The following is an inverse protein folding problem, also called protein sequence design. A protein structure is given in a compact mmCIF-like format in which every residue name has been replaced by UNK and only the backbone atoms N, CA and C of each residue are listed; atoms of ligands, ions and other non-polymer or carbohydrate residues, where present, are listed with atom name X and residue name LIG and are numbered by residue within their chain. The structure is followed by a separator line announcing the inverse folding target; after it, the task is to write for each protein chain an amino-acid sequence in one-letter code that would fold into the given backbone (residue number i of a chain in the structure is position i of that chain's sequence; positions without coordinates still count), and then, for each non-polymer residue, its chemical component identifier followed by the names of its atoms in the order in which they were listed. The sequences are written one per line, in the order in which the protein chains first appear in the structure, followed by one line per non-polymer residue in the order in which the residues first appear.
data_IF_992216844933
#
_entry.id   IF_992216844933
#
_cell.length_a   1.000
_cell.length_b   1.000
_cell.length_c   1.000
_cell.angle_alpha   90.00
_cell.angle_beta   90.00
_cell.angle_gamma   90.00
#
_symmetry.space_group_name_H-M   'P 1'
#
loop_
_entity.id
_entity.type
_entity.pdbx_description
1 polymer ?
#
# COMPACT_ATOMS: atom_id res chain seq x y z
N UNK A 1 22.99 2.63 1.99
CA UNK A 1 21.69 3.58 1.35
C UNK A 1 21.89 4.85 1.87
N UNK A 2 21.96 5.51 0.95
CA UNK A 2 22.31 6.91 1.12
C UNK A 2 21.41 7.64 0.69
N UNK A 3 21.20 9.13 1.28
CA UNK A 3 20.16 10.41 0.56
C UNK A 3 20.85 11.28 1.07
N UNK A 4 21.20 12.03 -0.11
CA UNK A 4 22.06 13.30 0.02
C UNK A 4 22.87 13.31 0.81
N UNK A 5 24.06 12.32 0.82
CA UNK A 5 25.24 12.11 1.72
C UNK A 5 24.77 11.73 2.94
N UNK A 6 23.81 11.27 3.34
CA UNK A 6 23.17 10.87 4.64
C UNK A 6 22.93 9.65 4.99
N UNK A 7 23.68 8.94 5.69
CA UNK A 7 23.46 6.74 5.76
C UNK A 7 21.87 7.07 6.22
N UNK A 8 21.07 6.38 5.52
CA UNK A 8 19.33 6.63 5.21
C UNK A 8 19.76 4.95 6.58
N UNK A 9 19.53 4.07 6.03
CA UNK A 9 19.77 2.39 6.92
C UNK A 9 21.04 1.77 6.74
N UNK A 10 21.59 1.10 7.94
CA UNK A 10 22.43 0.46 7.33
C UNK A 10 22.57 -1.08 8.04
N UNK A 11 21.06 -1.58 7.36
CA UNK A 11 20.87 -3.07 8.06
C UNK A 11 21.18 -3.93 6.96
N UNK A 12 20.98 -5.32 6.87
CA UNK A 12 20.92 -6.41 5.72
C UNK A 12 20.22 -6.16 4.68
N UNK A 13 20.35 -6.78 3.30
CA UNK A 13 19.74 -5.99 2.73
C UNK A 13 18.14 -6.66 2.68
N UNK A 14 18.03 -7.98 3.14
CA UNK A 14 16.43 -8.28 3.45
C UNK A 14 15.86 -7.79 4.47
N UNK A 15 16.48 -6.61 4.94
CA UNK A 15 15.69 -6.32 6.37
C UNK A 15 15.41 -4.90 5.51
N UNK A 16 16.44 -3.91 4.82
CA UNK A 16 16.10 -2.79 4.22
C UNK A 16 14.79 -2.71 3.22
N UNK A 17 15.01 -4.49 2.37
CA UNK A 17 13.33 -4.65 1.38
C UNK A 17 12.15 -4.91 2.44
N UNK A 18 12.46 -5.34 2.99
CA UNK A 18 10.98 -5.81 4.03
C UNK A 18 10.93 -5.02 5.18
N UNK A 19 11.10 -4.27 5.42
CA UNK A 19 11.20 -3.50 7.34
C UNK A 19 11.82 -2.08 6.67
N UNK A 20 11.43 -1.11 5.53
CA UNK A 20 12.47 0.09 5.42
C UNK A 20 11.83 0.76 6.73
N UNK A 21 12.81 1.47 6.69
CA UNK A 21 13.03 2.76 8.42
C UNK A 21 12.41 4.09 7.56
N UNK A 22 12.36 4.28 6.49
CA UNK A 22 12.01 5.74 5.98
C UNK A 22 11.22 5.55 4.56
N UNK A 23 10.62 6.51 3.82
CA UNK A 23 9.53 7.02 2.93
C UNK A 23 10.80 6.87 1.89
N UNK A 24 12.24 7.38 1.91
CA UNK A 24 12.64 6.90 0.99
C UNK A 24 13.24 5.89 0.46
N UNK A 25 13.80 5.55 1.83
CA UNK A 25 14.35 3.68 1.32
C UNK A 25 12.81 2.58 0.77
N UNK A 26 11.60 3.25 1.56
CA UNK A 26 10.76 2.53 1.21
C UNK A 26 9.89 2.65 -0.21
N UNK A 27 10.71 3.84 -0.84
CA UNK A 27 10.69 3.80 -2.80
C UNK A 27 11.43 3.17 -3.55
N UNK A 28 12.79 3.32 -2.35
CA UNK A 28 14.00 2.53 -3.31
C UNK A 28 13.89 0.88 -3.45
N UNK A 29 12.98 0.53 -2.44
CA UNK A 29 13.16 -0.84 -2.80
C UNK A 29 11.57 -1.36 -3.23
N UNK A 30 10.81 -0.76 -3.87
CA UNK A 30 9.45 -0.87 -4.47
C UNK A 30 7.80 -0.26 -3.89
N UNK A 31 8.46 0.41 -3.00
CA UNK A 31 7.21 1.00 -1.96
C UNK A 31 6.70 2.02 -2.86
N UNK A 32 5.52 1.84 -3.45
CA UNK A 32 4.67 2.72 -4.05
C UNK A 32 3.34 3.50 -3.43
N UNK A 33 2.72 2.57 -2.78
CA UNK A 33 1.58 3.06 -2.16
C UNK A 33 2.13 3.46 -0.60
N UNK A 34 1.67 5.18 -0.11
CA UNK A 34 1.56 5.14 1.38
C UNK A 34 0.14 6.26 1.86
N UNK A 35 -0.26 5.86 2.62
CA UNK A 35 -1.55 6.13 3.39
C UNK A 35 -1.11 6.35 4.79
N UNK A 36 -1.75 7.54 5.58
CA UNK A 36 -1.65 7.76 6.73
C UNK A 36 -2.68 6.70 7.77
N UNK A 37 -1.63 6.35 8.31
CA UNK A 37 -2.52 6.01 10.00
C UNK A 37 -2.15 6.48 10.94
N UNK A 38 -2.92 6.09 12.04
CA UNK A 38 -3.14 6.22 13.34
C UNK A 38 -2.99 4.87 14.16
N UNK A 39 -3.28 4.99 15.23
CA UNK A 39 -3.30 3.32 16.04
C UNK A 39 -4.70 4.05 16.83
N UNK A 40 -5.24 2.36 16.81
CA UNK A 40 -6.17 2.43 17.06
C UNK A 40 -6.57 1.48 18.44
N UNK A 41 -7.56 1.27 18.88
CA UNK A 41 -7.86 0.63 19.96
C UNK A 41 -7.75 -1.58 19.38
N UNK A 42 -7.26 -2.10 20.16
CA UNK A 42 -7.02 -3.29 19.84
C UNK A 42 -6.10 -3.72 18.87
N UNK A 43 -4.82 -2.88 18.40
CA UNK A 43 -4.28 -2.94 17.18
C UNK A 43 -4.26 -2.95 15.88
N UNK A 44 -4.95 -2.50 16.01
CA UNK A 44 -5.32 -2.34 14.63
C UNK A 44 -5.27 -0.81 13.88
N UNK A 45 -5.87 -0.27 13.04
CA UNK A 45 -5.05 1.48 12.82
C UNK A 45 -6.10 2.12 12.04
N UNK A 46 -6.12 3.28 11.85
CA UNK A 46 -7.04 3.64 11.13
C UNK A 46 -6.59 5.41 10.27
N UNK A 47 -7.04 5.09 9.31
CA UNK A 47 -6.89 5.92 8.17
C UNK A 47 -7.62 7.03 7.72
N UNK A 48 -7.14 7.72 7.43
CA UNK A 48 -7.58 9.23 7.66
C UNK A 48 -8.93 9.74 7.20
N UNK A 49 -9.87 8.71 6.51
CA UNK A 49 -11.46 9.30 6.23
C UNK A 49 -11.87 8.24 7.57
N UNK A 50 -11.78 7.60 8.53
CA UNK A 50 -11.86 6.45 9.42
C UNK A 50 -11.85 5.36 8.80
N UNK A 51 -11.03 4.44 8.02
CA UNK A 51 -11.58 3.42 7.28
C UNK A 51 -10.58 2.49 8.58
N UNK A 52 -11.08 1.77 8.77
CA UNK A 52 -10.48 0.40 9.57
C UNK A 52 -9.02 -0.50 9.13
N UNK A 53 -7.47 -0.35 9.23
CA UNK A 53 -6.97 -1.05 8.53
C UNK A 53 -6.13 -1.88 9.47
N UNK A 54 -5.95 -3.53 9.00
CA UNK A 54 -4.95 -4.36 9.58
C UNK A 54 -3.71 -4.88 9.35
N UNK A 55 -2.92 -4.31 10.02
CA UNK A 55 -1.35 -4.51 10.21
C UNK A 55 -0.70 -5.53 10.77
N UNK A 56 -0.01 -6.68 10.49
CA UNK A 56 0.85 -7.26 11.41
C UNK A 56 1.99 -6.97 11.29
N UNK A 57 2.44 -5.77 10.79
CA UNK A 57 3.55 -5.47 11.12
C UNK A 57 3.15 -4.34 12.66
N UNK A 58 3.87 -4.38 13.79
CA UNK A 58 3.24 -3.90 15.23
C UNK A 58 4.47 -3.15 15.94
N UNK A 59 4.70 -2.42 14.61
CA UNK A 59 5.78 -1.26 15.55
C UNK A 59 4.92 -0.11 16.51
N UNK A 60 5.92 0.01 17.56
CA UNK A 60 5.40 1.01 18.45
C UNK A 60 5.38 2.58 18.22
N UNK A 61 4.39 3.06 18.37
CA UNK A 61 4.06 4.35 18.71
C UNK A 61 2.64 4.58 17.90
N UNK A 62 2.57 5.72 17.80
CA UNK A 62 0.72 6.41 17.66
C UNK A 62 0.70 6.83 16.25
N UNK A 63 1.36 7.05 15.38
CA UNK A 63 1.86 7.56 13.91
C UNK A 63 2.37 7.34 13.04
N UNK A 64 1.75 6.72 11.92
CA UNK A 64 2.74 5.91 11.56
C UNK A 64 2.05 6.23 9.46
N UNK A 65 3.37 6.36 8.62
CA UNK A 65 2.80 6.33 7.33
C UNK A 65 3.04 4.32 6.56
N UNK A 66 1.64 3.95 6.42
CA UNK A 66 1.52 2.63 5.53
C UNK A 66 1.72 2.72 4.37
N UNK A 67 2.53 1.93 4.01
CA UNK A 67 3.15 1.52 2.58
C UNK A 67 2.99 0.08 2.39
N UNK A 68 2.95 -0.42 0.72
CA UNK A 68 2.48 -1.50 0.39
C UNK A 68 2.54 -1.40 -1.18
N UNK A 69 3.47 -2.35 -1.25
CA UNK A 69 3.97 -2.34 -3.45
C UNK A 69 2.50 -2.74 -3.40
N UNK A 70 2.93 -2.07 -5.00
CA UNK A 70 1.82 -2.51 -6.24
C UNK A 70 1.67 -3.70 -6.16
N UNK A 71 2.07 -4.87 -6.17
CA UNK A 71 1.79 -6.12 -5.98
C UNK A 71 1.13 -7.13 -4.74
N UNK A 72 0.86 -6.11 -4.19
CA UNK A 72 0.64 -6.82 -2.53
C UNK A 72 -0.87 -6.16 -2.31
N UNK A 73 -1.82 -5.61 -3.27
CA UNK A 73 -2.81 -5.13 -3.70
C UNK A 73 -3.49 -5.57 -4.56
N UNK A 74 -4.41 -6.71 -3.90
CA UNK A 74 -5.74 -6.96 -4.82
C UNK A 74 -6.68 -6.45 -5.07
N UNK A 75 -6.83 -6.40 -6.03
CA UNK A 75 -8.32 -5.60 -7.19
C UNK A 75 -9.23 -6.43 -6.90
N UNK A 76 -10.08 -6.10 -6.87
CA UNK A 76 -11.62 -7.48 -6.99
C UNK A 76 -12.84 -6.77 -7.22
N UNK A 77 -13.83 -6.89 -7.50
CA UNK A 77 -15.16 -6.48 -8.21
C UNK A 77 -15.86 -5.95 -7.09
N UNK A 78 -16.38 -4.26 -7.72
CA UNK A 78 -16.96 -3.36 -6.36
C UNK A 78 -17.91 -4.17 -5.39
N UNK A 79 -18.13 -3.51 -4.18
CA UNK A 79 -18.99 -4.33 -3.61
C UNK A 79 -18.27 -5.13 -2.37
N UNK A 80 -17.42 -5.78 -2.43
CA UNK A 80 -17.28 -6.43 -1.90
C UNK A 80 -16.79 -6.26 -0.77
N UNK A 81 -16.35 -6.81 0.50
CA UNK A 81 -16.26 -6.20 2.13
C UNK A 81 -15.45 -7.43 2.27
N UNK A 82 -15.01 -7.06 3.77
CA UNK A 82 -13.61 -7.69 4.42
C UNK A 82 -13.07 -6.75 5.12
N UNK A 83 -11.65 -7.49 6.26
CA UNK A 83 -10.60 -6.69 6.24
C UNK A 83 -9.96 -5.75 5.15
N UNK A 84 -9.42 -4.49 5.45
CA UNK A 84 -8.33 -3.79 4.96
C UNK A 84 -9.24 -3.82 2.68
N UNK A 85 -10.17 -3.87 2.82
CA UNK A 85 -11.31 -3.45 1.56
C UNK A 85 -11.93 -2.31 1.49
N UNK A 86 -11.29 -1.72 0.40
CA UNK A 86 -11.35 -0.31 0.09
C UNK A 86 -11.92 0.07 -0.86
N UNK A 87 -12.93 0.61 -1.58
CA UNK A 87 -13.69 1.11 -2.38
C UNK A 87 -12.90 2.22 -3.31
N UNK A 88 -12.78 1.96 -4.68
CA UNK A 88 -11.83 2.97 -5.45
C UNK A 88 -12.71 2.41 -6.55
N UNK A 89 -12.14 4.05 -7.77
CA UNK A 89 -12.51 3.85 -9.31
C UNK A 89 -10.62 3.84 -10.01
N UNK A 90 -11.17 3.31 -10.90
CA UNK A 90 -9.95 3.02 -11.61
C UNK A 90 -9.79 4.26 -12.81
N UNK A 91 -8.67 4.76 -12.28
CA UNK A 91 -8.45 6.15 -13.04
C UNK A 91 -7.69 5.75 -14.25
N UNK A 92 -6.41 4.93 -14.50
CA UNK A 92 -6.12 4.82 -15.33
C UNK A 92 -5.33 3.44 -15.42
N UNK A 93 -5.81 2.94 -16.81
CA UNK A 93 -4.73 1.31 -16.85
C UNK A 93 -3.93 1.16 -18.18
N UNK A 94 -2.58 0.76 -17.84
CA UNK A 94 -1.54 0.86 -18.13
C UNK A 94 -0.92 -0.50 -18.51
N UNK A 95 -0.92 -1.34 -20.14
CA UNK A 95 -0.57 -2.69 -20.62
C UNK A 95 1.14 -2.82 -20.39
N UNK A 96 1.43 -3.19 -19.02
CA UNK A 96 3.00 -3.63 -19.66
C UNK A 96 3.50 -4.95 -19.77
N UNK A 97 2.80 -5.63 -20.79
CA UNK A 97 2.93 -7.05 -20.93
C UNK A 97 2.88 -7.93 -20.20
N UNK A 98 3.15 -8.55 -19.33
CA UNK A 98 2.77 -9.68 -18.50
C UNK A 98 1.70 -9.00 -16.64
N UNK A 99 1.95 -7.73 -16.80
CA UNK A 99 0.35 -7.70 -16.10
C UNK A 99 -0.45 -5.92 -16.40
N UNK A 100 -1.11 -5.44 -16.00
CA UNK A 100 -1.94 -4.20 -16.30
C UNK A 100 -1.17 -3.51 -14.62
N UNK A 101 -0.66 -2.24 -14.90
CA UNK A 101 -0.48 -1.34 -13.85
C UNK A 101 -2.20 -0.18 -14.03
N UNK A 102 -2.84 -0.24 -12.78
CA UNK A 102 -3.92 0.37 -12.69
C UNK A 102 -3.38 1.68 -11.43
N UNK A 103 -4.35 2.76 -11.31
CA UNK A 103 -3.79 3.87 -10.89
C UNK A 103 -5.79 3.80 -10.20
N UNK A 104 -5.63 3.61 -8.94
CA UNK A 104 -7.00 3.80 -8.38
C UNK A 104 -7.07 4.86 -7.55
N UNK A 105 -8.39 5.92 -7.53
CA UNK A 105 -8.65 6.51 -6.57
C UNK A 105 -9.22 6.21 -5.47
N UNK A 106 -8.97 6.22 -4.33
CA UNK A 106 -9.59 5.56 -2.66
C UNK A 106 -10.04 6.90 -2.12
N UNK A 107 -10.89 7.07 -1.04
CA UNK A 107 -10.93 7.69 0.16
C UNK A 107 -9.72 8.40 0.93
N UNK A 108 -8.51 7.35 0.77
CA UNK A 108 -7.85 7.25 1.45
C UNK A 108 -5.93 7.56 0.62
N UNK A 109 -6.19 8.23 -0.81
CA UNK A 109 -5.49 8.28 -1.20
C UNK A 109 -5.64 7.35 -2.56
N UNK A 110 -4.62 7.79 -3.91
CA UNK A 110 -4.51 7.23 -5.31
C UNK A 110 -3.49 5.98 -5.12
N UNK A 111 -3.76 4.56 -5.05
CA UNK A 111 -3.05 3.50 -5.02
C UNK A 111 -2.54 3.05 -6.54
N UNK A 112 -1.33 2.61 -6.64
CA UNK A 112 -1.01 1.72 -7.63
C UNK A 112 -0.85 0.33 -7.32
N UNK A 113 -1.64 -0.25 -8.51
CA UNK A 113 -1.85 -1.60 -8.30
C UNK A 113 -1.35 -2.50 -9.55
N UNK A 114 -0.46 -3.56 -9.39
CA UNK A 114 -0.51 -4.70 -10.49
C UNK A 114 -1.07 -5.48 -9.85
N UNK A 115 -2.08 -5.42 -11.99
CA UNK A 115 -3.06 -6.46 -11.58
C UNK A 115 -2.93 -7.40 -12.62
N UNK A 116 -3.28 -8.82 -12.27
CA UNK A 116 -2.92 -9.94 -13.39
C UNK A 116 -3.42 -9.43 -15.26
N UNK A 117 -2.58 -9.51 -15.69
CA UNK A 117 -3.03 -9.35 -17.37
C UNK A 117 -4.60 -9.85 -17.50
N UNK A 118 -5.50 -11.01 -16.95
CA UNK A 118 -6.28 -11.34 -17.56
C UNK A 118 -7.75 -10.98 -16.58
N UNK A 119 -6.94 -9.83 -15.48
CA UNK A 119 -7.86 -9.09 -15.28
C UNK A 119 -8.08 -7.87 -15.65
N UNK A 120 -9.34 -7.67 -15.99
CA UNK A 120 -9.48 -6.39 -17.03
C UNK A 120 -10.71 -5.39 -16.46
N UNK A 121 -9.90 -4.34 -16.13
CA UNK A 121 -10.67 -3.24 -15.11
C UNK A 121 -10.63 -1.67 -16.01
N UNK A 122 -11.62 -1.57 -17.09
CA UNK A 122 -11.54 -0.35 -17.70
C UNK A 122 -11.57 0.83 -16.81
N UNK A 123 -10.83 1.96 -17.95
CA UNK A 123 -11.17 3.28 -17.14
C UNK A 123 -12.60 3.76 -16.60
N UNK A 124 -12.86 4.02 -15.10
CA UNK A 124 -14.01 4.44 -14.84
C UNK A 124 -14.57 4.08 -13.85
N UNK A 125 -13.94 2.07 -14.23
CA UNK A 125 -14.70 1.21 -13.56
C UNK A 125 -14.87 1.48 -11.95
N UNK A 126 -16.00 0.80 -11.07
CA UNK A 126 -15.82 0.72 -10.04
C UNK A 126 -15.01 -0.28 -9.06
N UNK A 127 -14.27 -0.29 -8.04
CA UNK A 127 -13.50 -1.46 -7.90
C UNK A 127 -13.34 -1.67 -6.13
N UNK A 128 -13.19 -3.02 -5.55
CA UNK A 128 -12.87 -2.84 -4.23
C UNK A 128 -10.88 -3.47 -4.25
N UNK A 129 -10.30 -2.60 -3.50
CA UNK A 129 -8.99 -2.47 -3.28
C UNK A 129 -9.06 -3.99 -2.20
N UNK A 130 -7.99 -4.43 -2.14
CA UNK A 130 -7.60 -5.57 -0.71
C UNK A 130 -6.25 -5.31 -0.23
N UNK A 131 -5.76 -4.68 0.59
CA UNK A 131 -4.41 -4.59 0.89
C UNK A 131 -4.34 -5.55 1.83
N UNK A 132 -3.11 -6.41 1.03
CA UNK A 132 -2.80 -7.88 2.05
C UNK A 132 -2.22 -7.25 3.45
N UNK A 133 -2.63 -7.90 4.37
CA UNK A 133 -2.07 -7.50 5.90
C UNK A 133 -1.09 -7.92 6.38
N UNK A 134 -0.14 -9.00 5.77
CA UNK A 134 0.84 -9.51 6.44
C UNK A 134 2.38 -8.26 5.36
N UNK A 135 1.90 -7.56 4.14
CA UNK A 135 2.50 -7.05 3.20
C UNK A 135 2.43 -5.31 3.86
N UNK A 136 1.33 -4.99 4.65
CA UNK A 136 1.79 -3.48 5.07
C UNK A 136 2.60 -3.31 6.19
N UNK A 137 3.53 -2.31 5.43
CA UNK A 137 4.51 -1.91 6.77
C UNK A 137 4.53 -0.39 6.82
N UNK A 138 4.80 -0.33 8.30
CA UNK A 138 5.15 1.04 8.88
C UNK A 138 6.22 1.93 9.02
N UNK A 139 6.23 3.39 8.20
CA UNK A 139 7.37 4.27 8.89
C UNK A 139 6.72 5.10 9.83
N UNK A 140 7.46 5.21 10.57
CA UNK A 140 6.97 6.71 11.83
C UNK A 140 8.16 7.02 12.94
#
# INVERSE_FOLDING_TARGET
IMNKGVIEQMDAPSTIYNSPNTEFIARFVGFENFFELTRAQGGDFVAADGTVIRAADQKPGERFKGCIRPEDVQVRPAGEKGNNAIPGVVMVSTFLGRHNQLNVKTAIGEFVVSADQTQVFPVGTAVTLVLTENKIKLIG
#
